data_IF_957397409404
#
_entry.id   IF_957397409404
#
_cell.length_a   1.000
_cell.length_b   1.000
_cell.length_c   1.000
_cell.angle_alpha   90.00
_cell.angle_beta   90.00
_cell.angle_gamma   90.00
#
_symmetry.space_group_name_H-M   'P 1'
#
loop_
_entity.id
_entity.type
_entity.pdbx_description
1 polymer ?
#
# COMPACT_ATOMS: atom_id res chain seq x y z
N UNK A 1 -20.76 24.20 3.28
CA UNK A 1 -19.92 24.95 4.79
C UNK A 1 -20.26 23.07 5.51
N UNK A 2 -21.39 22.46 5.83
CA UNK A 2 -21.44 21.38 6.79
C UNK A 2 -20.50 20.44 6.50
N UNK A 3 -20.05 19.94 4.91
CA UNK A 3 -18.93 19.60 5.04
C UNK A 3 -17.45 19.15 6.03
N UNK A 4 -17.41 20.46 5.43
CA UNK A 4 -16.06 21.04 6.01
C UNK A 4 -15.97 20.95 8.05
N UNK A 5 -17.54 20.89 8.39
CA UNK A 5 -17.08 20.96 9.57
C UNK A 5 -17.54 19.37 10.12
N UNK A 6 -18.07 18.83 9.20
CA UNK A 6 -17.98 17.52 9.54
C UNK A 6 -16.84 16.80 9.64
N UNK A 7 -15.25 16.98 8.44
CA UNK A 7 -13.87 16.79 8.39
C UNK A 7 -13.33 16.95 9.54
N UNK A 8 -13.36 18.44 10.05
CA UNK A 8 -12.60 19.15 11.16
C UNK A 8 -13.48 18.28 12.63
N UNK A 9 -14.44 18.13 12.60
CA UNK A 9 -14.60 17.23 13.93
C UNK A 9 -14.39 15.85 13.78
N UNK A 10 -14.03 15.15 12.66
CA UNK A 10 -13.69 13.57 12.54
C UNK A 10 -12.05 13.97 12.67
N UNK A 11 -11.24 15.22 12.28
CA UNK A 11 -9.71 15.25 12.89
C UNK A 11 -9.39 15.27 14.04
N UNK A 12 -10.96 16.80 14.50
CA UNK A 12 -10.44 16.71 16.14
C UNK A 12 -10.46 15.99 17.20
N UNK A 13 -11.61 14.95 16.51
CA UNK A 13 -11.90 13.37 17.47
C UNK A 13 -10.70 12.36 17.16
N UNK A 14 -10.69 11.74 16.20
CA UNK A 14 -9.51 11.71 15.85
C UNK A 14 -8.25 11.97 16.80
N UNK A 15 -7.63 12.95 16.60
CA UNK A 15 -6.56 13.51 17.18
C UNK A 15 -6.55 13.58 19.05
N UNK A 16 -7.86 13.86 19.35
CA UNK A 16 -8.07 14.00 21.01
C UNK A 16 -8.22 12.65 21.38
N UNK A 17 -8.64 11.69 20.98
CA UNK A 17 -9.09 10.24 20.99
C UNK A 17 -7.53 9.51 21.21
N UNK A 18 -6.60 9.80 20.30
CA UNK A 18 -5.28 9.37 20.55
C UNK A 18 -4.58 9.82 21.61
N UNK A 19 -4.87 11.19 22.22
CA UNK A 19 -4.34 12.03 23.49
C UNK A 19 -4.66 11.16 24.60
N UNK A 20 -5.82 11.14 24.65
CA UNK A 20 -7.04 10.20 25.96
C UNK A 20 -6.61 9.25 26.11
N UNK A 21 -5.85 8.26 25.11
CA UNK A 21 -5.13 6.90 25.13
C UNK A 21 -3.73 6.70 24.69
N UNK A 22 -3.32 8.23 24.96
CA UNK A 22 -1.74 8.05 25.20
C UNK A 22 -1.20 7.18 26.81
N UNK A 23 -2.05 7.94 27.79
CA UNK A 23 -1.07 7.53 29.16
C UNK A 23 -1.20 6.25 29.26
N UNK A 24 -2.45 5.24 29.09
CA UNK A 24 -2.43 4.33 28.81
C UNK A 24 -1.60 3.66 28.04
N UNK A 25 -1.67 3.31 26.74
CA UNK A 25 -0.82 3.03 25.87
C UNK A 25 0.44 3.11 26.22
N UNK A 26 1.14 4.16 26.43
CA UNK A 26 2.49 4.16 26.98
C UNK A 26 2.97 3.54 28.57
N UNK A 27 1.98 3.03 29.19
CA UNK A 27 2.25 1.97 30.30
C UNK A 27 3.99 0.72 30.24
N UNK A 28 3.05 -0.15 29.29
CA UNK A 28 4.18 -1.16 28.95
C UNK A 28 3.72 -1.45 27.60
N UNK A 29 4.82 -2.67 26.95
CA UNK A 29 4.95 -3.05 25.86
C UNK A 29 3.61 -3.65 25.59
N UNK A 30 2.73 -4.86 26.58
CA UNK A 30 1.92 -5.21 26.17
C UNK A 30 0.42 -4.18 26.18
N UNK A 31 0.37 -3.30 27.21
CA UNK A 31 -0.77 -2.53 26.85
C UNK A 31 -0.46 -1.47 25.38
N UNK A 32 0.73 -1.40 25.13
CA UNK A 32 0.85 -0.19 23.85
C UNK A 32 0.52 -1.70 22.23
N UNK A 33 0.89 -2.77 22.52
CA UNK A 33 0.64 -4.27 21.14
C UNK A 33 -0.32 -4.84 21.32
N UNK A 34 -0.81 -5.16 22.67
CA UNK A 34 -1.85 -5.88 22.81
C UNK A 34 -3.07 -5.50 23.62
N UNK A 35 -3.02 -3.88 24.14
CA UNK A 35 -3.97 -3.25 24.67
C UNK A 35 -4.66 -3.98 26.12
N UNK A 36 -3.68 -4.45 26.73
CA UNK A 36 -3.82 -5.29 27.95
C UNK A 36 -4.55 -6.98 27.46
N UNK A 37 -4.75 -7.16 26.80
CA UNK A 37 -5.67 -8.16 25.68
C UNK A 37 -7.47 -8.06 26.44
N UNK A 38 -7.31 -6.74 26.52
CA UNK A 38 -8.85 -6.47 27.57
C UNK A 38 -9.68 -5.97 26.06
N UNK A 39 -9.62 -5.70 24.84
CA UNK A 39 -10.38 -5.93 23.87
C UNK A 39 -11.31 -6.75 24.06
N UNK A 40 -12.30 -6.09 23.53
CA UNK A 40 -14.13 -7.21 22.96
C UNK A 40 -13.38 -7.59 21.54
N UNK A 41 -13.35 -9.21 21.36
CA UNK A 41 -13.02 -9.40 20.06
C UNK A 41 -13.49 -8.62 18.70
N UNK A 42 -15.06 -8.57 18.88
CA UNK A 42 -15.24 -7.36 17.61
C UNK A 42 -14.35 -6.19 17.06
N UNK A 43 -14.17 -5.82 18.57
CA UNK A 43 -13.37 -4.38 18.45
C UNK A 43 -11.69 -4.97 17.64
N UNK A 44 -11.40 -5.89 18.05
CA UNK A 44 -10.31 -6.00 17.66
C UNK A 44 -10.83 -6.63 16.06
N UNK A 45 -11.38 -7.74 15.23
CA UNK A 45 -12.21 -7.68 14.36
C UNK A 45 -12.21 -6.54 13.33
N UNK A 46 -12.78 -5.30 13.78
CA UNK A 46 -12.71 -4.36 13.20
C UNK A 46 -11.81 -3.25 12.78
N UNK A 47 -10.97 -3.21 13.92
CA UNK A 47 -9.74 -3.05 13.78
C UNK A 47 -8.82 -3.38 12.92
N UNK A 48 -9.15 -4.81 12.53
CA UNK A 48 -8.04 -5.97 11.98
C UNK A 48 -8.46 -5.37 10.74
N UNK A 49 -10.02 -4.86 10.26
CA UNK A 49 -10.76 -5.38 8.93
C UNK A 49 -10.55 -3.61 7.91
N UNK A 50 -9.86 -2.61 8.88
CA UNK A 50 -9.80 -1.52 8.80
C UNK A 50 -8.96 -0.87 7.41
N UNK A 51 -7.99 -1.70 7.85
CA UNK A 51 -6.83 -0.89 6.56
C UNK A 51 -6.79 -1.89 5.79
N UNK A 52 -8.24 -2.98 5.39
CA UNK A 52 -7.94 -3.38 3.97
C UNK A 52 -9.17 -2.47 3.26
N UNK A 53 -9.76 -1.57 3.92
CA UNK A 53 -10.78 -0.13 3.21
C UNK A 53 -9.77 0.74 3.29
N UNK A 54 -8.51 1.37 3.24
CA UNK A 54 -7.93 2.16 3.06
C UNK A 54 -7.81 2.53 1.52
N UNK A 55 -7.76 3.69 0.93
CA UNK A 55 -8.39 4.62 -0.14
C UNK A 55 -7.97 4.11 -1.23
N UNK A 56 -7.09 2.85 -1.61
CA UNK A 56 -6.29 2.44 -3.09
C UNK A 56 -7.73 0.86 -3.03
N UNK A 57 -8.19 0.81 -1.95
CA UNK A 57 -9.13 -0.64 -2.36
C UNK A 57 -10.19 -0.30 -2.99
N UNK A 58 -11.19 0.51 -2.59
CA UNK A 58 -12.44 1.30 -3.46
C UNK A 58 -11.99 1.53 -4.97
N UNK A 59 -10.78 2.46 -5.26
CA UNK A 59 -10.17 2.73 -6.54
C UNK A 59 -9.88 1.17 -7.33
N UNK A 60 -9.58 0.55 -6.92
CA UNK A 60 -9.06 -1.15 -7.37
C UNK A 60 -10.60 -1.86 -7.55
N UNK A 61 -11.57 -1.58 -6.72
CA UNK A 61 -12.89 -2.17 -6.75
C UNK A 61 -13.39 -1.33 -7.79
N UNK A 62 -13.88 -0.36 -7.82
CA UNK A 62 -14.31 0.64 -8.96
C UNK A 62 -13.46 0.47 -10.57
N UNK A 63 -12.07 0.59 -10.46
CA UNK A 63 -12.13 -0.33 -11.76
C UNK A 63 -11.81 -1.60 -12.08
N UNK A 64 -12.10 -2.52 -11.28
CA UNK A 64 -12.45 -3.95 -11.36
C UNK A 64 -13.69 -3.81 -12.25
N UNK A 65 -14.85 -3.16 -11.24
CA UNK A 65 -16.36 -3.34 -12.27
C UNK A 65 -16.45 -2.61 -13.85
N UNK A 66 -15.46 -1.82 -13.70
CA UNK A 66 -15.60 -0.81 -15.29
C UNK A 66 -15.15 -1.60 -16.13
N UNK A 67 -14.02 -2.14 -15.61
CA UNK A 67 -13.10 -3.46 -16.85
C UNK A 67 -14.13 -4.59 -17.40
N UNK A 68 -14.40 -5.11 -16.31
CA UNK A 68 -15.19 -6.69 -16.42
C UNK A 68 -16.00 -6.78 -15.42
N UNK A 69 -16.86 -5.74 -15.28
CA UNK A 69 -18.61 -5.98 -14.61
C UNK A 69 -18.41 -6.38 -13.31
N UNK A 70 -19.48 -6.27 -12.34
CA UNK A 70 -19.64 -6.92 -11.17
C UNK A 70 -19.04 -8.39 -10.78
N UNK A 71 -18.99 -9.12 -11.59
CA UNK A 71 -18.40 -10.59 -11.67
C UNK A 71 -16.74 -10.17 -11.01
N UNK A 72 -15.85 -9.58 -11.97
CA UNK A 72 -14.61 -9.10 -10.90
C UNK A 72 -14.37 -9.01 -9.58
N UNK A 73 -15.73 -8.99 -8.79
CA UNK A 73 -15.25 -8.28 -7.56
C UNK A 73 -15.36 -10.15 -6.59
N UNK A 74 -15.60 -10.92 -7.44
CA UNK A 74 -15.42 -12.41 -6.80
C UNK A 74 -13.44 -12.48 -6.76
N UNK A 75 -12.97 -11.79 -7.43
CA UNK A 75 -11.29 -12.27 -6.69
C UNK A 75 -11.13 -11.59 -5.62
N UNK A 76 -11.92 -10.65 -4.98
CA UNK A 76 -11.77 -10.03 -3.46
C UNK A 76 -12.58 -11.13 -2.66
N UNK A 77 -13.67 -11.49 -3.07
CA UNK A 77 -14.29 -12.92 -1.95
C UNK A 77 -13.44 -13.80 -1.85
N UNK A 78 -12.74 -14.19 -3.00
CA UNK A 78 -12.04 -15.49 -2.74
C UNK A 78 -10.82 -15.38 -1.66
N UNK A 79 -9.76 -14.57 -1.70
CA UNK A 79 -9.24 -13.52 -1.15
C UNK A 79 -10.01 -13.50 1.11
N UNK A 80 -11.14 -13.09 0.83
CA UNK A 80 -12.14 -12.73 2.09
C UNK A 80 -11.97 -14.23 2.26
N UNK A 81 -12.58 -15.15 1.52
CA UNK A 81 -12.35 -16.97 2.65
C UNK A 81 -11.14 -17.41 2.88
N UNK A 82 -10.36 -17.30 1.99
CA UNK A 82 -8.81 -17.35 1.87
C UNK A 82 -8.56 -16.92 3.31
N UNK A 83 -8.08 -15.72 3.74
CA UNK A 83 -8.22 -15.20 5.07
C UNK A 83 -8.62 -15.66 6.42
N UNK A 84 -10.23 -15.54 6.05
CA UNK A 84 -11.39 -16.06 7.11
C UNK A 84 -10.66 -17.53 7.51
N UNK A 85 -10.68 -18.30 6.45
CA UNK A 85 -10.15 -19.58 6.48
C UNK A 85 -8.76 -20.00 7.31
N UNK A 86 -7.67 -18.89 6.99
CA UNK A 86 -7.09 -18.86 7.53
C UNK A 86 -6.53 -18.57 9.24
N UNK A 87 -7.33 -17.91 9.43
CA UNK A 87 -7.47 -17.04 10.82
C UNK A 87 -7.94 -18.08 11.75
N UNK A 88 -9.31 -18.71 11.07
CA UNK A 88 -10.14 -19.68 11.91
C UNK A 88 -9.35 -21.21 12.03
N UNK A 89 -8.39 -21.71 11.23
CA UNK A 89 -7.91 -22.54 11.77
C UNK A 89 -6.77 -22.34 12.14
N UNK A 90 -5.85 -21.38 12.14
CA UNK A 90 -4.75 -20.54 12.89
C UNK A 90 -4.52 -20.12 13.89
N UNK A 91 -5.61 -19.23 14.80
CA UNK A 91 -6.16 -18.42 15.35
C UNK A 91 -5.87 -18.88 16.91
N UNK A 92 -5.91 -20.24 17.12
CA UNK A 92 -5.74 -21.35 18.12
C UNK A 92 -4.46 -21.41 18.30
N UNK A 93 -3.63 -21.62 17.53
CA UNK A 93 -2.20 -22.04 17.21
C UNK A 93 -1.36 -20.45 18.03
N UNK A 94 -1.98 -19.01 17.37
CA UNK A 94 -1.17 -18.13 17.39
C UNK A 94 -1.29 -17.34 19.12
N UNK A 95 -2.52 -17.88 19.44
CA UNK A 95 -3.06 -17.54 20.70
C UNK A 95 -2.41 -18.60 21.43
N UNK A 96 -1.96 -19.93 21.40
CA UNK A 96 -0.79 -20.61 22.40
C UNK A 96 0.45 -20.23 22.14
N UNK A 97 1.27 -19.64 20.97
CA UNK A 97 2.35 -19.15 20.55
C UNK A 97 2.77 -17.60 21.62
N UNK A 98 1.49 -17.23 22.42
CA UNK A 98 1.87 -15.98 23.31
C UNK A 98 2.94 -15.00 22.61
N UNK A 99 3.08 -15.10 21.28
CA UNK A 99 4.23 -14.25 20.43
C UNK A 99 4.25 -12.58 20.49
N UNK A 100 4.56 -12.07 20.66
CA UNK A 100 4.21 -10.29 20.17
C UNK A 100 4.11 -9.86 19.25
N UNK A 101 5.42 -10.42 18.42
CA UNK A 101 5.98 -10.11 17.09
C UNK A 101 5.21 -11.36 15.87
N UNK A 102 5.14 -11.57 14.84
CA UNK A 102 5.17 -12.43 14.06
C UNK A 102 6.67 -13.12 13.66
N UNK A 103 7.48 -12.15 13.30
CA UNK A 103 9.43 -12.39 13.40
C UNK A 103 9.76 -13.03 14.77
N UNK A 104 9.11 -13.50 16.26
CA UNK A 104 9.48 -14.00 17.12
C UNK A 104 8.88 -15.32 17.17
N UNK A 105 8.21 -15.75 16.58
CA UNK A 105 7.50 -16.44 16.03
C UNK A 105 8.71 -17.94 15.47
N UNK A 106 9.51 -17.37 14.61
CA UNK A 106 10.55 -18.16 13.80
C UNK A 106 11.92 -18.71 15.22
N UNK A 107 12.12 -17.54 16.31
CA UNK A 107 12.39 -18.33 17.27
C UNK A 107 11.79 -19.20 18.07
N UNK A 108 10.74 -19.38 18.00
CA UNK A 108 10.12 -20.07 19.16
C UNK A 108 9.94 -21.77 17.91
N UNK A 109 9.60 -20.97 16.27
CA UNK A 109 9.36 -22.28 15.82
C UNK A 109 10.79 -23.41 15.19
N UNK A 110 12.06 -22.48 14.98
CA UNK A 110 13.17 -23.05 14.62
C UNK A 110 14.51 -22.50 15.43
N UNK A 111 15.14 -23.92 15.32
CA UNK A 111 16.59 -23.98 16.25
C UNK A 111 17.90 -23.88 15.71
N UNK A 112 18.82 -23.23 16.39
CA UNK A 112 20.07 -23.03 15.71
C UNK A 112 21.08 -22.07 15.33
N UNK A 113 21.56 -21.07 14.76
CA UNK A 113 22.93 -20.10 14.90
C UNK A 113 22.11 -19.58 13.66
N UNK A 114 21.21 -19.97 12.82
CA UNK A 114 20.68 -19.24 11.58
C UNK A 114 19.00 -18.71 12.00
N UNK A 115 18.68 -18.84 13.05
CA UNK A 115 17.53 -18.18 13.77
C UNK A 115 17.48 -16.49 13.71
N UNK A 116 18.70 -16.18 14.12
CA UNK A 116 18.91 -14.40 14.31
C UNK A 116 18.39 -14.00 13.16
N UNK A 117 19.74 -14.05 12.19
CA UNK A 117 19.75 -14.16 10.96
C UNK A 117 18.61 -13.80 10.14
N UNK A 118 17.61 -14.93 9.94
CA UNK A 118 16.33 -15.13 9.63
C UNK A 118 15.40 -14.36 10.23
N UNK A 119 15.01 -13.92 11.70
CA UNK A 119 14.26 -12.96 12.43
C UNK A 119 14.43 -11.68 11.89
N UNK A 120 15.67 -11.45 12.15
CA UNK A 120 16.10 -9.89 11.66
C UNK A 120 15.49 -9.27 10.05
N UNK A 121 15.97 -10.72 9.09
CA UNK A 121 15.60 -10.25 7.68
C UNK A 121 14.09 -10.47 7.45
N UNK A 122 13.08 -11.28 8.28
CA UNK A 122 11.60 -11.05 8.54
C UNK A 122 11.33 -9.78 9.01
N UNK A 123 11.86 -9.52 10.02
CA UNK A 123 11.29 -8.10 10.80
C UNK A 123 11.28 -6.53 9.82
N UNK A 124 13.12 -6.78 9.11
CA UNK A 124 13.73 -5.67 7.77
C UNK A 124 12.24 -6.11 7.22
N UNK A 125 11.94 -6.96 6.25
CA UNK A 125 11.26 -7.22 5.25
C UNK A 125 9.70 -6.87 5.05
N UNK A 126 9.51 -7.41 6.11
CA UNK A 126 7.78 -7.39 6.07
C UNK A 126 7.76 -6.17 7.29
N UNK A 127 8.34 -5.96 7.87
CA UNK A 127 7.97 -4.64 8.78
C UNK A 127 8.57 -3.47 8.46
N UNK A 128 9.33 -3.05 7.26
CA UNK A 128 9.95 -1.73 6.73
C UNK A 128 9.29 -2.05 4.96
N UNK A 129 10.03 -2.63 4.55
CA UNK A 129 10.32 -2.55 3.48
C UNK A 129 8.56 -2.67 2.79
N UNK A 130 7.65 -4.03 3.22
CA UNK A 130 6.75 -4.14 2.54
C UNK A 130 5.47 -3.20 3.69
N UNK A 131 5.42 -2.20 4.61
CA UNK A 131 4.76 -1.69 4.77
C UNK A 131 5.12 -0.40 4.01
N UNK A 132 6.86 0.10 4.07
CA UNK A 132 6.47 1.11 3.36
C UNK A 132 6.24 1.62 2.02
N UNK A 133 6.17 0.20 1.41
CA UNK A 133 5.68 0.34 -0.27
C UNK A 133 4.05 0.17 -0.14
N UNK A 134 3.17 -0.26 0.53
CA UNK A 134 1.67 -0.15 0.86
C UNK A 134 1.68 0.91 1.83
N UNK A 135 2.58 1.70 2.70
CA UNK A 135 1.80 2.81 2.91
C UNK A 135 2.40 3.77 1.52
N UNK A 136 2.92 3.74 0.89
CA UNK A 136 3.41 5.01 -0.23
C UNK A 136 2.21 4.93 -1.69
N UNK A 137 1.68 3.16 -2.05
CA UNK A 137 0.46 2.64 -2.70
C UNK A 137 -0.70 3.41 -2.12
N UNK A 138 -0.90 3.11 -0.75
CA UNK A 138 -1.93 4.06 -0.12
C UNK A 138 -2.30 5.76 -0.24
N UNK A 139 -1.03 6.08 0.24
CA UNK A 139 -0.70 7.37 0.29
C UNK A 139 -1.19 8.53 -1.70
N UNK A 140 -0.53 7.34 -2.48
CA UNK A 140 -0.82 8.15 -3.96
C UNK A 140 -2.21 7.86 -4.02
N UNK A 141 -2.98 7.13 -3.43
CA UNK A 141 -4.25 6.51 -4.02
C UNK A 141 -4.98 7.73 -3.05
N UNK A 142 -4.57 8.49 -1.79
CA UNK A 142 -5.51 8.80 -1.37
C UNK A 142 -4.90 10.85 -1.91
N UNK A 143 -3.93 10.56 -2.38
CA UNK A 143 -3.94 11.77 -3.04
C UNK A 143 -4.50 12.03 -4.14
N UNK A 144 -4.62 11.31 -5.16
CA UNK A 144 -5.81 10.97 -6.47
C UNK A 144 -6.99 11.15 -6.13
N UNK A 145 -7.60 10.52 -5.19
CA UNK A 145 -8.96 11.02 -4.58
C UNK A 145 -9.19 12.16 -4.11
N UNK A 146 -7.78 13.65 -3.14
CA UNK A 146 -8.17 14.46 -2.64
C UNK A 146 -7.91 15.41 -3.92
N UNK A 147 -7.28 15.25 -4.72
CA UNK A 147 -7.24 16.21 -6.08
C UNK A 147 -8.58 16.45 -6.60
N UNK A 148 -8.82 15.27 -7.23
CA UNK A 148 -10.18 15.40 -7.32
C UNK A 148 -11.22 16.05 -6.64
N UNK A 149 -11.31 16.09 -4.67
CA UNK A 149 -12.25 16.67 -4.18
C UNK A 149 -11.82 17.47 -3.43
N UNK A 150 -10.69 18.08 -3.33
CA UNK A 150 -10.38 19.18 -2.00
C UNK A 150 -9.73 20.40 -3.68
N UNK A 151 -9.80 20.81 -4.27
CA UNK A 151 -9.53 21.84 -5.22
C UNK A 151 -8.96 23.16 -3.90
N UNK A 152 -8.09 22.37 -3.17
CA UNK A 152 -7.13 23.58 -1.92
C UNK A 152 -6.76 25.09 -2.84
N UNK A 153 -6.16 25.05 -3.70
CA UNK A 153 -6.12 26.78 -4.16
C UNK A 153 -7.72 27.71 -4.11
N UNK A 154 -8.59 27.02 -4.23
CA UNK A 154 -9.61 27.73 -4.16
C UNK A 154 -10.66 27.89 -3.13
N UNK A 155 -9.96 27.27 -1.75
CA UNK A 155 -10.28 27.77 -0.55
C UNK A 155 -9.60 28.21 0.16
N UNK A 156 -8.08 27.73 0.24
CA UNK A 156 -7.15 27.98 1.36
C UNK A 156 -6.98 29.50 1.12
N UNK A 157 -6.37 30.10 1.41
CA UNK A 157 -5.79 31.64 1.42
C UNK A 157 -4.34 31.35 1.58
N UNK A 158 -4.19 32.13 0.42
CA UNK A 158 -3.05 32.37 -0.24
C UNK A 158 -1.78 32.71 0.77
N UNK A 159 -1.93 32.74 1.96
CA UNK A 159 -1.11 32.79 3.17
C UNK A 159 -0.47 31.53 3.20
N UNK A 160 -1.51 30.70 3.64
CA UNK A 160 -1.25 29.23 3.61
C UNK A 160 -0.79 28.40 2.97
N UNK A 161 -1.21 28.94 1.52
CA UNK A 161 -0.85 27.75 0.21
C UNK A 161 0.35 28.11 -0.62
N UNK A 162 0.45 29.05 -0.64
CA UNK A 162 2.13 29.79 -1.24
C UNK A 162 3.24 29.04 -0.42
N UNK A 163 2.94 29.38 1.12
CA UNK A 163 4.52 28.34 1.51
C UNK A 163 4.50 27.11 1.78
N UNK A 164 3.72 26.28 1.77
CA UNK A 164 3.66 24.68 1.26
C UNK A 164 3.61 23.99 0.20
N UNK A 165 3.44 25.58 -1.01
CA UNK A 165 3.61 25.02 -2.58
C UNK A 165 5.23 25.40 -2.64
N UNK A 166 5.65 26.31 -2.21
CA UNK A 166 6.81 26.77 -2.69
C UNK A 166 8.03 25.58 -1.51
N UNK A 167 7.55 25.13 -0.79
CA UNK A 167 8.07 24.14 0.04
C UNK A 167 8.04 22.67 -0.84
N UNK A 168 7.29 22.23 -1.46
CA UNK A 168 7.01 20.90 -2.49
C UNK A 168 7.71 21.17 -3.73
N UNK A 169 7.71 22.67 -4.36
CA UNK A 169 8.14 22.60 -5.24
C UNK A 169 10.06 22.66 -5.22
N UNK A 170 10.44 22.83 -4.14
CA UNK A 170 11.80 22.22 -3.91
C UNK A 170 12.26 21.51 -3.39
N UNK A 171 11.23 20.33 -3.33
CA UNK A 171 11.57 18.79 -3.28
C UNK A 171 11.64 18.14 -4.40
N UNK A 172 11.22 19.12 -5.37
CA UNK A 172 10.98 18.77 -6.73
C UNK A 172 9.99 17.47 -7.34
N UNK A 173 8.76 16.97 -5.86
CA UNK A 173 8.07 16.17 -6.24
C UNK A 173 6.83 16.58 -6.86
N UNK A 174 6.45 16.16 -7.65
CA UNK A 174 5.68 16.49 -8.36
C UNK A 174 3.98 15.56 -8.14
N UNK A 175 3.62 15.80 -7.32
CA UNK A 175 2.66 15.24 -6.08
C UNK A 175 0.98 15.00 -7.01
N UNK A 176 0.81 15.74 -8.30
CA UNK A 176 -0.26 15.56 -9.18
C UNK A 176 -0.40 15.12 -10.04
N UNK A 177 0.89 15.72 -11.09
CA UNK A 177 0.95 15.32 -12.32
C UNK A 177 1.08 13.92 -12.98
N UNK A 178 0.46 13.58 -13.79
CA UNK A 178 0.11 12.20 -14.21
C UNK A 178 0.84 11.01 -14.03
N UNK A 179 -0.31 10.24 -13.26
CA UNK A 179 -0.45 8.80 -13.49
C UNK A 179 -1.53 8.20 -13.98
N UNK A 180 -1.71 8.35 -15.11
CA UNK A 180 -2.77 7.84 -15.30
C UNK A 180 -2.39 6.76 -16.49
N UNK A 181 -1.05 5.87 -16.10
CA UNK A 181 -0.70 5.19 -17.01
C UNK A 181 0.29 4.12 -16.34
N UNK A 182 0.05 3.69 -15.05
CA UNK A 182 0.74 2.46 -14.79
C UNK A 182 0.22 1.45 -15.87
N UNK A 183 0.72 1.05 -16.86
CA UNK A 183 0.95 0.65 -18.22
C UNK A 183 0.88 -1.12 -18.01
N UNK A 184 -0.53 -1.67 -18.52
CA UNK A 184 -0.31 -3.02 -18.06
C UNK A 184 0.46 -3.88 -17.94
N UNK A 185 2.06 -3.56 -18.60
CA UNK A 185 3.32 -4.26 -17.94
C UNK A 185 3.76 -3.81 -16.90
N UNK A 186 3.66 -2.67 -16.53
CA UNK A 186 3.83 -2.10 -14.63
C UNK A 186 3.19 -2.94 -14.19
N UNK A 187 2.09 -2.65 -14.02
CA UNK A 187 1.34 -4.07 -13.11
C UNK A 187 1.43 -5.78 -13.29
N UNK A 188 1.85 -6.11 -14.75
CA UNK A 188 2.57 -7.83 -14.88
C UNK A 188 3.28 -7.72 -14.16
N UNK A 189 4.35 -6.75 -14.06
CA UNK A 189 5.96 -7.42 -14.03
C UNK A 189 6.47 -6.90 -12.20
N UNK A 190 5.47 -6.16 -11.79
CA UNK A 190 5.48 -5.77 -10.27
C UNK A 190 4.43 -7.46 -9.61
N UNK A 191 3.52 -7.42 -10.05
CA UNK A 191 2.66 -9.27 -9.99
C UNK A 191 3.42 -10.38 -10.11
N UNK A 192 4.64 -10.28 -11.32
CA UNK A 192 5.59 -11.41 -11.26
C UNK A 192 6.78 -11.77 -10.50
N UNK A 193 7.16 -10.02 -9.93
CA UNK A 193 8.34 -10.25 -9.11
C UNK A 193 7.46 -10.45 -7.74
N UNK A 194 6.49 -10.05 -7.25
CA UNK A 194 5.85 -10.45 -6.02
C UNK A 194 5.66 -11.90 -5.77
N UNK A 195 4.95 -12.70 -6.99
CA UNK A 195 4.72 -14.30 -7.10
C UNK A 195 5.77 -14.89 -7.06
N UNK A 196 6.89 -14.55 -7.90
CA UNK A 196 7.94 -15.10 -8.06
C UNK A 196 8.79 -15.11 -7.16
N UNK A 197 9.31 -13.63 -6.47
CA UNK A 197 10.31 -14.30 -5.15
C UNK A 197 9.31 -14.52 -3.89
N UNK A 198 7.93 -14.16 -4.28
CA UNK A 198 7.01 -15.13 -2.95
C UNK A 198 7.46 -16.59 -2.48
N UNK A 199 7.27 -17.46 -4.15
CA UNK A 199 7.04 -18.88 -3.89
C UNK A 199 8.80 -19.11 -3.92
N UNK A 200 10.29 -18.03 -4.73
CA UNK A 200 11.59 -18.74 -4.16
C UNK A 200 11.46 -18.49 -2.98
N UNK A 201 10.60 -17.78 -2.08
CA UNK A 201 11.36 -18.08 -0.94
C UNK A 201 10.80 -18.63 0.57
N UNK A 202 9.16 -19.01 -0.50
CA UNK A 202 8.70 -20.46 0.55
C UNK A 202 8.19 -21.58 -0.26
N UNK A 203 9.38 -22.55 -0.74
CA UNK A 203 9.41 -23.72 -1.67
C UNK A 203 9.08 -24.34 -0.50
N UNK A 204 7.51 -25.10 -1.24
CA UNK A 204 7.11 -26.52 -0.34
C UNK A 204 8.05 -28.02 -1.15
N UNK A 205 7.98 -28.33 -0.60
CA UNK A 205 8.68 -29.76 -0.73
C UNK A 205 7.88 -30.36 -1.86
N UNK A 206 9.02 -30.81 -3.57
CA UNK A 206 8.00 -31.68 -4.48
C UNK A 206 7.57 -30.54 -5.39
N UNK A 207 7.90 -29.45 -5.05
CA UNK A 207 7.65 -28.18 -6.70
C UNK A 207 8.34 -28.00 -7.04
N UNK A 208 8.32 -27.63 -8.40
CA UNK A 208 9.45 -27.08 -9.26
C UNK A 208 9.62 -25.74 -8.96
N UNK A 209 11.03 -25.18 -9.22
CA UNK A 209 11.38 -24.12 -8.86
C UNK A 209 11.60 -23.12 -10.15
N UNK A 210 11.04 -23.72 -11.54
CA UNK A 210 11.26 -23.47 -12.51
C UNK A 210 10.48 -22.32 -12.87
N UNK A 211 9.18 -22.35 -12.42
CA UNK A 211 7.56 -21.82 -12.72
C UNK A 211 8.24 -19.78 -11.54
N UNK A 212 8.41 -20.42 -10.37
CA UNK A 212 9.01 -19.27 -10.01
C UNK A 212 10.21 -18.26 -10.66
N UNK A 213 11.25 -19.12 -10.77
CA UNK A 213 12.54 -18.65 -11.23
C UNK A 213 12.35 -18.00 -12.59
N UNK A 214 11.50 -18.67 -13.49
CA UNK A 214 11.29 -17.96 -14.79
C UNK A 214 10.28 -17.08 -14.63
N UNK A 215 9.38 -16.62 -13.71
CA UNK A 215 8.85 -15.52 -13.37
C UNK A 215 9.77 -14.16 -13.14
N UNK A 216 11.06 -14.53 -11.93
CA UNK A 216 11.65 -13.61 -11.87
C UNK A 216 12.21 -13.37 -12.95
N UNK A 217 12.97 -14.17 -13.41
CA UNK A 217 13.80 -13.69 -14.98
C UNK A 217 12.81 -13.25 -16.14
N UNK A 218 11.56 -13.44 -16.56
CA UNK A 218 10.96 -13.08 -16.66
C UNK A 218 10.35 -11.19 -16.63
N UNK A 219 10.37 -11.16 -15.27
CA UNK A 219 10.18 -9.59 -14.63
C UNK A 219 11.56 -9.10 -14.74
N UNK A 220 12.24 -9.67 -14.79
CA UNK A 220 14.00 -8.58 -14.55
C UNK A 220 14.48 -8.30 -16.23
N UNK A 221 14.20 -9.21 -17.13
CA UNK A 221 14.26 -8.99 -18.95
C UNK A 221 13.02 -8.09 -19.43
N UNK A 222 11.91 -7.89 -18.75
CA UNK A 222 11.08 -6.78 -18.93
C UNK A 222 11.51 -5.87 -18.27
N UNK A 223 12.88 -5.36 -17.48
CA UNK A 223 12.42 -4.14 -16.81
C UNK A 223 13.38 -3.39 -17.61
N UNK A 224 14.69 -3.54 -18.43
CA UNK A 224 15.01 -2.15 -19.35
C UNK A 224 14.23 -2.49 -20.62
N UNK A 225 13.11 -3.12 -21.25
CA UNK A 225 12.10 -2.55 -22.42
C UNK A 225 11.54 -1.96 -22.06
N UNK A 226 10.72 -1.58 -21.14
CA UNK A 226 9.61 -0.03 -20.32
C UNK A 226 10.71 0.64 -19.46
N UNK A 227 11.49 0.18 -19.75
CA UNK A 227 12.36 1.81 -19.20
C UNK A 227 12.83 2.20 -20.10
N UNK A 228 13.10 1.86 -21.33
CA UNK A 228 13.36 2.66 -22.50
C UNK A 228 12.00 3.17 -23.31
N UNK A 229 11.04 2.46 -23.22
CA UNK A 229 9.40 2.71 -23.58
C UNK A 229 8.98 4.12 -22.79
N UNK A 230 9.59 4.19 -21.62
CA UNK A 230 8.82 5.44 -20.49
C UNK A 230 9.37 6.39 -20.93
N UNK A 231 10.76 6.55 -21.32
CA UNK A 231 11.57 7.96 -21.52
C UNK A 231 11.07 8.07 -23.26
N UNK A 232 10.92 7.46 -23.97
CA UNK A 232 10.31 7.21 -25.78
C UNK A 232 8.81 7.70 -25.38
N UNK A 233 7.98 7.36 -25.10
CA UNK A 233 6.42 7.70 -24.42
C UNK A 233 6.52 8.98 -24.73
N UNK A 234 7.65 9.27 -23.07
CA UNK A 234 7.58 10.88 -22.58
C UNK A 234 7.69 11.88 -23.98
N UNK A 235 8.94 11.79 -24.56
CA UNK A 235 9.16 12.55 -25.73
C UNK A 235 7.70 12.60 -26.97
N UNK A 236 7.76 11.19 -27.11
CA UNK A 236 6.01 11.28 -28.63
C UNK A 236 5.04 12.03 -27.49
N UNK A 237 4.90 11.76 -26.57
CA UNK A 237 3.49 12.83 -26.05
C UNK A 237 4.06 13.77 -25.85
N UNK A 238 4.93 14.52 -25.59
CA UNK A 238 5.25 16.24 -25.19
C UNK A 238 5.15 16.31 -26.51
N UNK A 239 5.32 15.93 -27.81
CA UNK A 239 5.21 16.26 -29.21
C UNK A 239 4.15 16.41 -29.79
N UNK A 240 3.16 15.23 -28.98
CA UNK A 240 1.84 15.42 -29.59
C UNK A 240 0.79 16.22 -29.27
N UNK A 241 1.06 16.19 -27.53
CA UNK A 241 0.50 17.60 -26.70
C UNK A 241 0.73 18.79 -27.53
N UNK A 242 2.40 19.26 -27.71
CA UNK A 242 2.67 20.66 -27.88
C UNK A 242 1.53 20.67 -29.24
N UNK A 243 1.81 19.74 -30.30
CA UNK A 243 0.71 19.89 -31.32
C UNK A 243 -0.74 20.26 -31.42
N UNK A 244 -1.20 19.65 -30.32
CA UNK A 244 -2.69 19.81 -29.53
C UNK A 244 -3.07 20.96 -29.36
N UNK A 245 -1.95 21.79 -28.71
CA UNK A 245 -2.11 22.81 -27.85
C UNK A 245 -1.63 24.11 -28.60
N UNK A 246 -0.92 23.94 -29.96
CA UNK A 246 -0.61 25.20 -31.16
C UNK A 246 0.84 25.64 -30.80
N UNK A 247 1.24 25.03 -29.97
CA UNK A 247 2.69 25.80 -29.87
C UNK A 247 3.64 25.54 -30.34
N UNK A 248 3.26 24.53 -31.31
CA UNK A 248 4.79 24.10 -32.17
C UNK A 248 4.36 25.42 -33.69
N UNK A 249 3.85 26.57 -33.75
CA UNK A 249 3.61 27.30 -34.54
C UNK A 249 4.63 28.36 -34.44
N UNK A 250 5.40 28.74 -33.16
CA UNK A 250 6.05 29.59 -32.87
C UNK A 250 7.51 29.51 -32.73
N UNK A 251 7.97 28.82 -33.14
CA UNK A 251 9.59 28.37 -33.21
C UNK A 251 10.22 27.96 -35.03
N UNK A 252 9.71 28.35 -35.62
CA UNK A 252 9.88 28.46 -37.11
C UNK A 252 9.89 30.16 -37.64
#
# INVERSE_FOLDING_TARGET
MSDLLIVFAFIVYSVASGFASQDKASANLEEYFLAGKSLKGWKAGLSMAAPQYAADTPLLVAGLICTGGIFMIWRLWIYGIAFLMMDILMSALWRRANVLTDAELTAIRYSGKGVMPLRILKAVYYGTIINCTVMAMVLVAAARIAEIFLHWHNWLPGSLYQPIVSLISRTGLDLASGTSALSNEVATTLFSWLYGFGKWLIHLPGESLLLPSLAIVLGAVLVPWWWRLLFQTEEVQEKAFKRRTGQLVLEE
#
